data_IF_955351609732
#
_entry.id   IF_955351609732
#
_cell.length_a   1.000
_cell.length_b   1.000
_cell.length_c   1.000
_cell.angle_alpha   90.00
_cell.angle_beta   90.00
_cell.angle_gamma   90.00
#
_symmetry.space_group_name_H-M   'P 1'
#
loop_
_entity.id
_entity.type
_entity.pdbx_description
1 polymer ?
#
# COMPACT_ATOMS: atom_id res chain seq x y z
N UNK A 1 13.32 9.37 -24.14
CA UNK A 1 13.40 9.25 -22.84
C UNK A 1 11.92 9.46 -21.75
N UNK A 2 11.44 8.18 -22.03
CA UNK A 2 9.99 7.91 -21.93
C UNK A 2 9.69 8.29 -20.30
N UNK A 3 8.40 9.39 -20.21
CA UNK A 3 8.07 9.57 -18.95
C UNK A 3 7.23 8.09 -18.55
N UNK A 4 8.05 8.11 -17.01
CA UNK A 4 7.45 7.16 -16.37
C UNK A 4 6.08 7.48 -15.53
N UNK A 5 5.37 7.62 -16.43
CA UNK A 5 3.88 7.50 -15.41
C UNK A 5 3.46 6.19 -15.70
N UNK A 6 3.96 5.83 -14.09
CA UNK A 6 3.89 4.78 -13.40
C UNK A 6 3.27 4.77 -11.98
N UNK A 7 2.41 3.50 -11.63
CA UNK A 7 1.82 3.64 -10.68
C UNK A 7 2.61 2.39 -9.93
N UNK A 8 2.77 2.36 -8.71
CA UNK A 8 2.77 1.14 -7.92
C UNK A 8 1.85 0.92 -6.38
N UNK A 9 2.05 -0.23 -5.97
CA UNK A 9 1.02 -0.56 -5.15
C UNK A 9 2.29 -0.93 -3.80
N UNK A 10 1.96 -0.64 -2.72
CA UNK A 10 2.35 -1.04 -1.37
C UNK A 10 1.29 -1.85 -0.41
N UNK A 11 2.02 -2.43 1.01
CA UNK A 11 0.68 -1.99 2.30
C UNK A 11 1.88 -1.75 3.38
N UNK A 12 1.29 -1.14 3.98
CA UNK A 12 1.26 0.10 5.21
C UNK A 12 1.23 -0.81 6.24
N UNK A 13 1.96 -0.60 7.45
CA UNK A 13 1.23 -0.96 8.74
C UNK A 13 0.14 0.25 9.20
N UNK A 14 -0.81 -0.13 10.04
CA UNK A 14 -1.70 1.29 10.13
C UNK A 14 -1.63 1.27 11.94
N UNK A 15 -1.19 2.09 12.54
CA UNK A 15 -0.76 2.76 13.62
C UNK A 15 -2.07 3.59 14.39
N UNK A 16 -2.26 3.24 15.56
CA UNK A 16 -3.04 4.39 16.38
C UNK A 16 -2.32 5.30 17.56
N UNK A 17 -2.13 6.20 17.44
CA UNK A 17 -1.60 7.46 17.99
C UNK A 17 -2.69 7.58 19.55
N UNK A 18 -1.79 7.95 20.54
CA UNK A 18 -0.32 8.19 20.61
C UNK A 18 0.80 6.85 20.70
N UNK A 19 0.53 5.77 21.11
CA UNK A 19 1.12 4.62 21.78
C UNK A 19 1.62 4.28 20.96
N UNK A 20 1.28 4.28 19.57
CA UNK A 20 1.59 3.70 17.85
C UNK A 20 1.56 2.11 17.55
N UNK A 21 0.39 1.32 18.99
CA UNK A 21 -0.58 0.24 18.90
C UNK A 21 -0.73 0.09 17.05
N UNK A 22 0.04 -1.63 17.01
CA UNK A 22 -0.78 -1.93 15.32
C UNK A 22 -1.98 -1.80 15.35
N UNK A 23 -2.96 -1.00 14.42
CA UNK A 23 -4.85 -1.69 14.26
C UNK A 23 -4.83 -2.02 13.07
N UNK A 24 -3.96 -1.84 12.36
CA UNK A 24 -4.53 -2.98 10.59
C UNK A 24 -3.47 -2.68 9.77
N UNK A 25 -3.92 -2.53 8.60
CA UNK A 25 -2.64 -2.60 7.26
C UNK A 25 -3.91 -1.75 6.18
N UNK A 26 -3.21 -0.75 5.60
CA UNK A 26 -3.36 0.00 4.65
C UNK A 26 -2.77 -0.47 2.95
N UNK A 27 -3.66 -0.96 1.72
CA UNK A 27 -3.19 -0.83 0.53
C UNK A 27 -2.97 0.53 0.13
N UNK A 28 -1.87 0.58 -0.35
CA UNK A 28 -1.55 2.21 -1.02
C UNK A 28 -1.18 1.91 -2.40
N UNK A 29 -1.83 2.95 -3.27
CA UNK A 29 -1.25 3.14 -4.51
C UNK A 29 -0.84 4.61 -4.37
N UNK A 30 0.39 4.48 -5.21
CA UNK A 30 1.03 5.25 -5.36
C UNK A 30 1.10 5.51 -6.60
N UNK A 31 1.89 7.10 -7.25
CA UNK A 31 1.44 7.70 -8.74
C UNK A 31 2.98 8.46 -8.67
N UNK A 32 3.75 8.19 -9.90
CA UNK A 32 5.09 8.50 -10.10
C UNK A 32 4.79 10.31 -10.27
N UNK A 33 5.42 11.33 -9.80
CA UNK A 33 5.03 12.48 -9.99
C UNK A 33 6.32 12.96 -10.90
N UNK A 34 6.27 13.25 -11.83
CA UNK A 34 7.44 13.62 -13.22
C UNK A 34 8.38 15.36 -12.95
N UNK A 35 7.10 15.61 -11.98
CA UNK A 35 7.46 17.24 -11.50
C UNK A 35 8.54 17.02 -10.54
N UNK A 36 8.02 16.50 -9.26
CA UNK A 36 9.50 16.17 -8.02
C UNK A 36 9.83 14.95 -8.02
N UNK A 37 9.83 14.07 -9.30
CA UNK A 37 11.03 13.41 -9.61
C UNK A 37 10.59 11.97 -8.24
N UNK A 38 9.39 12.12 -7.97
CA UNK A 38 9.40 11.45 -6.23
C UNK A 38 7.65 10.56 -6.55
N UNK A 39 7.47 8.87 -5.72
CA UNK A 39 5.81 8.65 -5.36
C UNK A 39 5.46 9.74 -4.53
N UNK A 40 3.73 9.61 -5.19
CA UNK A 40 3.08 10.49 -4.20
C UNK A 40 1.54 9.92 -3.70
N UNK A 41 1.40 10.11 -3.18
CA UNK A 41 0.24 9.29 -2.47
C UNK A 41 -1.63 9.44 -3.39
N UNK A 42 -1.41 8.42 -3.87
CA UNK A 42 -3.17 8.10 -5.10
C UNK A 42 -4.08 7.76 -4.05
N UNK A 43 -3.95 7.00 -3.70
CA UNK A 43 -5.32 6.58 -2.92
C UNK A 43 -4.78 5.31 -2.01
N UNK A 44 -5.84 5.46 -0.89
CA UNK A 44 -5.75 4.57 0.57
C UNK A 44 -6.66 3.20 0.58
N UNK A 45 -6.30 2.47 0.86
CA UNK A 45 -7.17 1.04 1.49
C UNK A 45 -7.11 0.49 2.48
N UNK A 46 -7.85 0.79 3.53
CA UNK A 46 -7.63 0.83 4.84
C UNK A 46 -8.44 -0.70 5.19
N UNK A 47 -7.96 -1.54 6.77
CA UNK A 47 -8.33 -3.37 6.63
C UNK A 47 -7.52 -2.92 8.21
N UNK A 48 -8.70 -2.23 9.03
CA UNK A 48 -8.56 -2.63 10.86
C UNK A 48 -8.14 -3.97 11.37
N UNK A 49 -7.55 -4.40 12.04
CA UNK A 49 -7.82 -5.52 12.65
C UNK A 49 -9.11 -6.07 13.47
N UNK A 50 -10.12 -4.95 13.83
CA UNK A 50 -11.39 -4.97 14.11
C UNK A 50 -12.17 -5.80 13.17
N UNK A 51 -11.97 -5.45 12.01
CA UNK A 51 -12.98 -5.55 10.96
C UNK A 51 -13.17 -7.37 10.76
N UNK A 52 -11.80 -7.77 10.71
CA UNK A 52 -11.40 -9.18 10.91
C UNK A 52 -11.48 -9.73 12.16
N UNK A 53 -12.48 -9.62 13.01
CA UNK A 53 -11.99 -10.10 14.72
C UNK A 53 -11.03 -10.21 14.86
N UNK A 54 -10.38 -8.96 15.13
CA UNK A 54 -9.37 -8.88 15.98
C UNK A 54 -7.49 -9.47 15.23
N UNK A 55 -8.16 -10.18 13.99
CA UNK A 55 -7.44 -11.35 13.65
C UNK A 55 -6.67 -10.41 12.30
N UNK A 56 -4.91 -10.36 12.71
CA UNK A 56 -3.75 -9.97 12.03
C UNK A 56 -3.39 -10.85 10.57
N UNK A 57 -3.71 -11.77 10.76
CA UNK A 57 -3.05 -12.69 10.00
C UNK A 57 -4.41 -13.00 8.41
N UNK A 58 -6.09 -12.63 9.07
CA UNK A 58 -7.22 -12.33 8.18
C UNK A 58 -6.89 -11.08 7.73
N UNK A 59 -6.75 -9.89 8.39
CA UNK A 59 -6.47 -8.60 7.61
C UNK A 59 -5.27 -8.39 6.63
N UNK A 60 -4.19 -9.07 7.36
CA UNK A 60 -3.11 -9.01 6.06
C UNK A 60 -3.43 -10.02 5.07
N UNK A 61 -4.49 -10.96 5.08
CA UNK A 61 -4.33 -12.19 3.90
C UNK A 61 -5.29 -11.26 3.04
N UNK A 62 -6.12 -10.68 3.44
CA UNK A 62 -7.45 -9.96 2.46
C UNK A 62 -6.43 -8.57 1.90
N UNK A 63 -5.73 -7.62 2.46
CA UNK A 63 -4.48 -6.63 2.38
C UNK A 63 -3.93 -7.08 0.77
N UNK A 64 -3.41 -8.05 0.99
CA UNK A 64 -2.78 -9.14 0.09
C UNK A 64 -3.21 -9.29 -1.23
N UNK A 65 -4.63 -9.77 -0.83
CA UNK A 65 -5.14 -10.07 -2.26
C UNK A 65 -5.85 -9.14 -2.78
N UNK A 66 -6.03 -7.73 -1.99
CA UNK A 66 -6.80 -6.26 -2.60
C UNK A 66 -5.15 -5.78 -3.51
N UNK A 67 -3.99 -5.80 -2.63
CA UNK A 67 -2.95 -5.03 -3.24
C UNK A 67 -3.21 -5.83 -4.65
N UNK A 68 -2.90 -6.99 -4.89
CA UNK A 68 -2.39 -8.04 -6.18
C UNK A 68 -3.45 -7.34 -7.28
N UNK A 69 -4.91 -7.70 -6.72
CA UNK A 69 -5.85 -6.98 -7.91
C UNK A 69 -6.00 -5.67 -7.80
N UNK A 70 -5.22 -4.85 -7.16
CA UNK A 70 -4.96 -3.35 -7.86
C UNK A 70 -3.94 -2.91 -8.69
N UNK A 71 -2.70 -3.74 -8.13
CA UNK A 71 -1.67 -4.07 -9.09
C UNK A 71 -2.08 -4.63 -10.57
N UNK A 72 -2.67 -5.60 -10.80
CA UNK A 72 -3.24 -6.36 -12.19
C UNK A 72 -4.44 -5.16 -12.79
N UNK A 73 -4.98 -4.17 -11.76
CA UNK A 73 -5.80 -3.39 -12.86
C UNK A 73 -4.73 -2.15 -13.27
N UNK A 74 -3.85 -1.59 -12.52
CA UNK A 74 -3.01 -0.53 -12.82
C UNK A 74 -2.03 -1.29 -13.41
N UNK A 75 -1.78 -2.17 -13.78
CA UNK A 75 -0.33 -2.75 -14.57
C UNK A 75 1.11 -2.82 -14.01
N UNK A 76 0.66 -2.62 -12.70
CA UNK A 76 2.34 -2.44 -11.84
C UNK A 76 2.89 -2.97 -11.22
N UNK A 77 4.08 -2.62 -10.89
CA UNK A 77 4.56 -3.70 -9.71
C UNK A 77 3.88 -3.33 -7.83
N UNK A 78 3.73 -5.09 -7.62
CA UNK A 78 3.10 -4.82 -5.71
C UNK A 78 4.86 -4.88 -5.18
N UNK A 79 4.73 -3.98 -4.30
CA UNK A 79 5.89 -3.98 -3.41
C UNK A 79 5.42 -4.77 -1.95
N UNK A 80 4.40 -5.14 -1.96
CA UNK A 80 3.59 -5.88 -0.58
C UNK A 80 3.97 -5.08 0.46
N UNK A 81 4.89 -5.71 1.42
CA UNK A 81 5.05 -4.97 2.74
C UNK A 81 6.93 -4.13 2.79
N UNK A 82 7.25 -4.22 0.99
CA UNK A 82 8.40 -3.77 1.33
C UNK A 82 8.79 -2.29 0.56
N UNK A 83 8.00 -1.00 1.33
CA UNK A 83 8.00 0.18 1.05
C UNK A 83 9.47 0.82 0.41
N UNK A 84 10.75 0.13 1.32
CA UNK A 84 11.77 0.56 0.52
C UNK A 84 12.42 0.50 -0.76
N UNK A 85 11.81 -0.95 -1.16
CA UNK A 85 11.74 -1.06 -2.92
C UNK A 85 11.36 -0.05 -3.68
N UNK A 86 10.81 0.60 -2.85
CA UNK A 86 10.05 1.71 -4.31
C UNK A 86 10.54 2.82 -4.57
N UNK A 87 12.04 2.99 -3.33
CA UNK A 87 12.53 4.20 -3.93
C UNK A 87 14.13 4.05 -4.15
N UNK A 88 14.17 2.31 -4.44
CA UNK A 88 15.26 2.51 -4.98
C UNK A 88 15.26 2.50 -6.61
#
# INVERSE_FOLDING_TARGET
>A
MTEREGYCVSIRESYRAPDSTPVGCAVVLWAWSSYDETWWYAARREYLFADYNGSRRKALRQTRRDARKLAGIFDCTNHDINEEGMWQ
#
